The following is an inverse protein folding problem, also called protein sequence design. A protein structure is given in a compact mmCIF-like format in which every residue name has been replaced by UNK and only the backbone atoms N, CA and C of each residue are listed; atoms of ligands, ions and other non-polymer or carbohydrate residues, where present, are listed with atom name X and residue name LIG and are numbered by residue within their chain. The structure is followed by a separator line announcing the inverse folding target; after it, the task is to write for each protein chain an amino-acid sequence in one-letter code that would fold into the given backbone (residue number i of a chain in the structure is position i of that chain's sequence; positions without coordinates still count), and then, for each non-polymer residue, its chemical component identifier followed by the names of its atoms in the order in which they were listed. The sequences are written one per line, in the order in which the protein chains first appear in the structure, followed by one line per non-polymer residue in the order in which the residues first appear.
data_IF_352805691346
#
_entry.id   IF_352805691346
#
_cell.length_a   1.000
_cell.length_b   1.000
_cell.length_c   1.000
_cell.angle_alpha   90.00
_cell.angle_beta   90.00
_cell.angle_gamma   90.00
#
_symmetry.space_group_name_H-M   'P 1'
#
loop_
_entity.id
_entity.type
_entity.pdbx_description
1 polymer ?
#
# COMPACT_ATOMS: atom_id res chain seq x y z
N UNK A 1 -8.52 4.09 8.64
CA UNK A 1 -9.22 2.89 9.45
C UNK A 1 -10.44 2.87 9.99
N UNK A 2 -10.78 3.97 10.74
CA UNK A 2 -12.14 3.69 11.64
C UNK A 2 -13.37 3.18 10.55
N UNK A 3 -13.10 3.50 9.09
CA UNK A 3 -14.41 3.11 8.10
C UNK A 3 -14.14 2.13 7.37
N UNK A 4 -12.83 1.63 7.05
CA UNK A 4 -12.51 1.28 5.78
C UNK A 4 -11.42 -0.09 6.50
N UNK A 5 -11.56 -0.59 7.59
CA UNK A 5 -10.28 -1.67 8.53
C UNK A 5 -11.78 -2.74 8.16
N UNK A 6 -10.87 -4.15 8.22
CA UNK A 6 -11.79 -5.37 8.21
C UNK A 6 -12.76 -5.06 9.33
N UNK A 7 -11.70 -4.76 10.73
CA UNK A 7 -12.69 -4.82 12.01
C UNK A 7 -13.90 -3.76 12.08
N UNK A 8 -13.52 -2.44 11.17
CA UNK A 8 -14.42 -1.36 11.57
C UNK A 8 -15.47 -2.21 10.34
N UNK A 9 -15.23 -2.50 9.26
CA UNK A 9 -16.20 -2.87 8.55
C UNK A 9 -17.39 -4.25 9.21
N UNK A 10 -16.33 -5.20 9.56
CA UNK A 10 -17.10 -6.43 10.76
C UNK A 10 -18.29 -5.71 11.93
N UNK A 11 -17.73 -4.81 12.70
CA UNK A 11 -18.43 -3.58 13.66
C UNK A 11 -19.99 -2.76 13.04
N UNK A 12 -19.40 -2.07 12.15
CA UNK A 12 -20.68 -1.58 11.06
C UNK A 12 -21.35 -2.50 10.46
N UNK A 13 -21.36 -3.78 10.08
CA UNK A 13 -21.91 -4.36 8.92
C UNK A 13 -22.48 -5.61 9.98
N UNK A 14 -21.99 -6.32 11.25
CA UNK A 14 -22.53 -7.44 12.18
C UNK A 14 -22.11 -8.45 11.42
N UNK A 15 -21.32 -8.48 9.97
CA UNK A 15 -20.96 -9.51 9.07
C UNK A 15 -19.45 -9.60 9.01
N UNK A 16 -18.74 -10.84 8.81
CA UNK A 16 -17.46 -11.18 8.30
C UNK A 16 -17.34 -10.23 7.28
N UNK A 17 -15.92 -9.47 7.35
CA UNK A 17 -15.40 -8.99 5.89
C UNK A 17 -14.98 -9.45 5.13
N UNK A 18 -15.13 -11.23 5.26
CA UNK A 18 -14.90 -12.26 4.16
C UNK A 18 -16.55 -12.58 3.50
N UNK A 19 -17.34 -12.04 3.55
CA UNK A 19 -18.56 -11.97 2.77
C UNK A 19 -19.39 -10.57 3.15
N UNK A 20 -18.80 -9.62 2.11
CA UNK A 20 -19.18 -8.35 1.87
C UNK A 20 -20.48 -8.28 1.00
N UNK A 21 -21.39 -7.24 1.58
CA UNK A 21 -22.67 -6.75 0.76
C UNK A 21 -22.26 -5.81 -0.54
N UNK A 22 -22.51 -5.93 -1.55
CA UNK A 22 -22.01 -4.95 -3.00
C UNK A 22 -22.03 -3.71 -2.11
N UNK A 23 -22.99 -3.30 -1.55
CA UNK A 23 -23.15 -1.77 -1.03
C UNK A 23 -21.51 -1.50 -0.03
N UNK A 24 -21.38 -2.51 0.68
CA UNK A 24 -19.87 -2.34 1.38
C UNK A 24 -18.88 -2.07 0.72
N UNK A 25 -18.56 -3.54 -0.59
CA UNK A 25 -17.46 -2.83 -1.26
C UNK A 25 -17.41 -1.67 -1.54
N UNK A 26 -18.42 -1.29 -2.38
CA UNK A 26 -18.57 0.04 -3.09
C UNK A 26 -18.17 1.58 -2.27
N UNK A 27 -18.93 0.93 -0.97
CA UNK A 27 -18.47 2.43 0.07
C UNK A 27 -17.32 2.68 0.30
N UNK A 28 -16.56 1.39 0.71
CA UNK A 28 -15.21 0.76 1.30
C UNK A 28 -14.41 1.59 0.09
N UNK A 29 -14.30 1.06 -1.34
CA UNK A 29 -13.86 1.60 -2.22
C UNK A 29 -13.91 3.14 -2.51
N UNK A 30 -15.40 3.95 -2.26
CA UNK A 30 -15.31 5.18 -2.62
C UNK A 30 -14.15 6.21 -1.35
N UNK A 31 -14.79 5.80 -0.30
CA UNK A 31 -13.65 6.44 0.97
C UNK A 31 -12.18 6.00 0.98
N UNK A 32 -11.85 5.03 0.48
CA UNK A 32 -10.20 4.91 0.11
C UNK A 32 -10.06 5.64 -1.54
N UNK A 33 -11.06 5.57 -2.52
CA UNK A 33 -10.85 6.63 -3.54
C UNK A 33 -10.39 8.09 -2.83
N UNK A 34 -11.32 8.81 -1.84
CA UNK A 34 -11.00 9.94 -1.76
C UNK A 34 -10.03 10.58 -0.87
N UNK A 35 -9.72 9.68 -0.46
CA UNK A 35 -8.46 9.73 0.32
C UNK A 35 -6.71 9.66 -0.37
N UNK A 36 -7.03 8.74 -1.82
CA UNK A 36 -5.80 8.47 -2.47
C UNK A 36 -6.38 9.89 -3.32
N UNK A 37 -7.01 10.49 -3.83
CA UNK A 37 -7.24 11.48 -4.34
C UNK A 37 -6.86 13.43 -3.54
N UNK A 38 -6.88 12.53 -2.25
CA UNK A 38 -6.54 13.52 -1.21
C UNK A 38 -4.79 13.48 -1.39
N UNK A 39 -4.33 12.74 -1.01
CA UNK A 39 -2.82 12.60 -1.66
C UNK A 39 -2.06 12.56 -3.03
N UNK A 40 -3.02 12.29 -3.95
CA UNK A 40 -2.64 12.46 -5.41
C UNK A 40 -2.00 14.06 -5.35
N UNK A 41 -3.53 14.97 -4.82
CA UNK A 41 -3.47 16.34 -4.66
C UNK A 41 -2.47 17.33 -4.00
N UNK A 42 -1.80 16.50 -2.32
CA UNK A 42 -0.93 16.78 -1.82
C UNK A 42 0.09 16.51 -2.18
N UNK A 43 0.88 15.51 -3.15
CA UNK A 43 1.86 14.84 -3.16
C UNK A 43 2.13 14.71 -4.88
N UNK A 44 1.56 15.19 -5.60
CA UNK A 44 1.43 15.05 -7.10
C UNK A 44 1.92 13.75 -7.61
N UNK A 45 1.08 12.39 -6.91
CA UNK A 45 0.94 11.29 -7.25
C UNK A 45 0.28 11.19 -8.42
N UNK A 46 0.73 10.14 -9.41
CA UNK A 46 0.50 9.65 -10.65
C UNK A 46 0.02 7.69 -10.54
N UNK A 47 -0.02 7.42 -9.47
CA UNK A 47 -0.23 6.14 -9.25
C UNK A 47 -0.13 5.55 -8.07
N UNK A 48 -1.35 5.14 -7.09
CA UNK A 48 -1.82 4.81 -6.13
C UNK A 48 -1.74 2.93 -6.01
N UNK A 49 -0.87 2.25 -5.23
CA UNK A 49 -0.78 1.08 -5.28
C UNK A 49 -1.61 0.80 -4.08
N UNK A 50 -2.63 0.10 -4.24
CA UNK A 50 -3.60 -0.45 -2.78
C UNK A 50 -3.43 -2.10 -2.69
N UNK A 51 -2.61 -2.83 -1.33
CA UNK A 51 -2.78 -3.71 -1.04
C UNK A 51 -3.48 -4.23 0.66
N UNK A 52 -3.49 -5.58 0.88
CA UNK A 52 -4.53 -5.94 2.02
C UNK A 52 -5.31 -6.69 1.72
N UNK A 53 -5.90 -7.43 2.57
CA UNK A 53 -6.64 -8.96 2.52
C UNK A 53 -8.18 -8.07 2.09
N UNK A 54 -8.89 -6.91 2.63
CA UNK A 54 -10.05 -6.32 2.31
C UNK A 54 -9.60 -5.74 0.88
N UNK A 55 -9.61 -5.21 0.54
CA UNK A 55 -9.30 -4.76 -0.71
C UNK A 55 -9.00 -5.55 -2.21
N UNK A 56 -8.02 -6.33 -1.85
CA UNK A 56 -7.43 -7.61 -2.67
C UNK A 56 -9.18 -8.51 -2.30
N UNK A 57 -9.74 -9.10 -1.62
CA UNK A 57 -10.85 -9.57 -1.55
C UNK A 57 -12.25 -9.13 -1.52
N UNK A 58 -12.13 -7.93 -1.76
CA UNK A 58 -13.21 -7.00 -2.59
C UNK A 58 -13.15 -6.90 -4.28
N UNK A 59 -11.83 -7.01 -4.72
CA UNK A 59 -11.81 -7.54 -6.12
C UNK A 59 -12.04 -6.13 -6.99
N UNK A 60 -12.29 -6.62 -8.25
CA UNK A 60 -13.17 -5.43 -9.16
C UNK A 60 -14.34 -4.19 -8.54
N UNK A 61 -14.93 -4.35 -7.92
CA UNK A 61 -16.24 -3.81 -7.30
C UNK A 61 -15.72 -2.44 -6.64
N UNK A 62 -14.74 -2.96 -5.48
CA UNK A 62 -13.62 -1.97 -4.92
C UNK A 62 -12.86 -0.95 -5.91
N UNK A 63 -12.00 -1.40 -6.50
CA UNK A 63 -11.29 -1.09 -7.74
C UNK A 63 -12.05 0.07 -8.68
N UNK A 64 -12.87 -0.57 -8.95
CA UNK A 64 -13.74 0.51 -9.85
C UNK A 64 -14.48 1.91 -9.22
N UNK A 65 -14.88 1.70 -7.70
CA UNK A 65 -15.49 2.54 -6.90
C UNK A 65 -14.33 3.53 -6.50
N UNK A 66 -13.24 2.55 -6.09
CA UNK A 66 -11.72 3.97 -5.69
C UNK A 66 -11.58 4.84 -6.79
N UNK A 67 -11.37 3.95 -8.37
CA UNK A 67 -11.28 4.44 -9.40
C UNK A 67 -12.09 6.01 -9.38
N UNK A 68 -13.16 5.96 -9.43
CA UNK A 68 -14.20 7.13 -9.85
C UNK A 68 -14.18 7.76 -8.91
N UNK A 69 -14.13 7.72 -7.69
CA UNK A 69 -13.87 8.64 -6.15
C UNK A 69 -12.48 9.45 -6.60
N UNK A 70 -11.79 8.86 -6.95
CA UNK A 70 -10.44 9.38 -7.34
C UNK A 70 -10.71 10.49 -8.47
N UNK A 71 -11.10 9.97 -9.69
CA UNK A 71 -10.97 10.76 -10.68
C UNK A 71 -12.25 11.81 -10.45
N UNK A 72 -12.90 11.94 -9.73
CA UNK A 72 -14.24 12.88 -9.03
C UNK A 72 -13.60 13.78 -8.05
N UNK A 73 -12.79 13.52 -7.42
CA UNK A 73 -11.71 14.52 -6.08
C UNK A 73 -10.25 14.86 -6.79
N UNK A 74 -9.44 14.22 -8.15
CA UNK A 74 -8.58 15.08 -8.27
C UNK A 74 -8.88 16.66 -8.71
N UNK A 75 -8.75 17.18 -8.21
CA UNK A 75 -9.01 18.32 -8.35
C UNK A 75 -7.87 19.21 -9.13
N UNK A 76 -6.54 18.84 -8.70
CA UNK A 76 -5.39 19.42 -9.80
C UNK A 76 -5.17 19.01 -10.82
N UNK A 77 -4.60 19.73 -12.03
CA UNK A 77 -4.17 19.40 -13.20
C UNK A 77 -3.19 18.46 -13.03
N UNK A 78 -2.69 18.12 -12.48
CA UNK A 78 -1.17 17.03 -12.69
C UNK A 78 -1.87 16.06 -11.78
N UNK A 79 -3.05 16.15 -11.00
CA UNK A 79 -3.35 14.72 -10.53
C UNK A 79 -4.42 14.25 -10.92
N UNK A 80 -5.06 14.98 -11.85
CA UNK A 80 -6.08 14.39 -13.08
C UNK A 80 -5.22 13.00 -14.04
N UNK A 81 -6.28 12.19 -13.98
CA UNK A 81 -5.71 10.59 -14.70
C UNK A 81 -5.21 9.44 -13.94
N UNK A 82 -4.71 10.40 -12.07
CA UNK A 82 -3.94 8.99 -11.32
C UNK A 82 -4.81 7.77 -11.50
N UNK A 83 -3.83 6.74 -11.29
CA UNK A 83 -4.76 5.77 -11.24
C UNK A 83 -4.26 4.91 -9.71
N UNK A 84 -5.52 4.15 -9.40
CA UNK A 84 -5.37 3.21 -8.34
C UNK A 84 -5.48 1.86 -9.18
N UNK A 85 -4.67 0.75 -8.13
CA UNK A 85 -3.69 -0.54 -8.96
C UNK A 85 -4.61 -1.05 -7.74
N UNK A 86 -4.37 -2.66 -7.48
CA UNK A 86 -4.20 -4.06 -6.82
C UNK A 86 -2.74 -3.90 -6.70
N UNK A 87 -2.53 -4.39 -5.70
CA UNK A 87 -0.82 -4.65 -5.41
C UNK A 87 -0.64 -6.07 -6.05
N UNK A 88 0.96 -6.16 -7.09
CA UNK A 88 0.98 -7.67 -8.14
C UNK A 88 1.32 -8.53 -6.83
N UNK A 89 1.65 -8.33 -5.74
CA UNK A 89 1.82 -9.15 -4.79
C UNK A 89 1.05 -10.05 -4.24
N UNK A 90 -0.09 -9.54 -3.96
CA UNK A 90 -1.07 -10.15 -3.81
C UNK A 90 -1.22 -10.41 -2.06
N UNK A 91 -1.36 -11.47 -1.74
CA UNK A 91 -1.56 -11.56 -0.18
C UNK A 91 -0.44 -11.83 0.18
N UNK A 92 0.70 -12.01 -0.40
CA UNK A 92 2.02 -12.37 -0.21
C UNK A 92 3.02 -10.94 0.26
N UNK A 93 2.44 -10.14 -0.27
CA UNK A 93 2.55 -8.45 -0.14
C UNK A 93 3.72 -8.62 1.26
N UNK A 94 3.21 -8.55 2.20
CA UNK A 94 3.98 -8.13 3.78
C UNK A 94 4.90 -9.12 4.18
N UNK A 95 4.99 -10.26 3.33
CA UNK A 95 5.81 -11.65 3.71
C UNK A 95 7.34 -11.07 2.49
N UNK A 96 6.81 -10.82 1.25
CA UNK A 96 7.60 -10.14 0.56
C UNK A 96 8.88 -8.78 1.08
N UNK A 97 7.40 -8.51 1.83
CA UNK A 97 8.35 -6.78 2.29
C UNK A 97 9.19 -7.26 3.46
N UNK A 98 8.66 -8.01 4.78
CA UNK A 98 9.41 -7.93 5.72
C UNK A 98 10.72 -8.82 5.08
N UNK A 99 10.77 -9.66 3.95
CA UNK A 99 11.67 -10.29 3.66
C UNK A 99 12.85 -9.22 3.22
N UNK A 100 12.57 -7.96 2.31
CA UNK A 100 13.18 -7.50 1.39
C UNK A 100 13.57 -6.27 2.65
N UNK A 101 13.06 -6.08 3.61
CA UNK A 101 14.00 -4.89 4.75
C UNK A 101 14.61 -6.21 5.42
N UNK A 102 14.53 -7.21 6.02
CA UNK A 102 15.41 -8.24 6.83
C UNK A 102 16.20 -7.95 5.73
N UNK A 103 16.92 -8.15 4.34
CA UNK A 103 17.69 -8.38 3.52
C UNK A 103 18.55 -7.18 3.82
N UNK A 104 18.07 -6.41 2.93
CA UNK A 104 18.80 -4.90 3.70
C UNK A 104 18.94 -4.69 4.87
N UNK A 105 18.71 -4.88 6.08
CA UNK A 105 19.34 -4.83 7.33
C UNK A 105 20.81 -5.67 7.28
N UNK A 106 20.72 -7.07 6.92
CA UNK A 106 22.13 -7.95 6.60
C UNK A 106 22.82 -7.16 5.91
N UNK A 107 22.26 -6.72 4.77
CA UNK A 107 23.39 -6.11 4.08
C UNK A 107 24.05 -5.04 4.10
N UNK A 108 23.38 -4.19 4.38
CA UNK A 108 24.07 -2.91 5.66
C UNK A 108 25.27 -3.04 6.91
N UNK A 109 24.69 -4.43 7.56
CA UNK A 109 25.68 -4.85 8.57
C UNK A 109 27.15 -5.30 8.04
N UNK A 110 26.78 -5.91 6.88
CA UNK A 110 27.75 -6.46 6.45
C UNK A 110 28.63 -5.46 5.84
N UNK A 111 27.98 -4.59 5.05
CA UNK A 111 29.27 -3.51 4.64
C UNK A 111 30.08 -2.92 5.75
N UNK A 112 29.40 -2.75 7.15
CA UNK A 112 29.76 -1.62 8.06
C UNK A 112 30.54 -2.42 8.50
N UNK A 113 30.72 -3.48 8.27
CA UNK A 113 32.02 -4.67 9.42
C UNK A 113 32.86 -4.76 7.80
N UNK A 114 32.68 -5.17 7.07
CA UNK A 114 33.77 -4.79 6.03
C UNK A 114 34.66 -3.23 6.10
N UNK A 115 34.36 -2.31 6.24
CA UNK A 115 34.78 -1.16 6.94
C UNK A 115 35.47 -1.11 7.43
N UNK A 116 35.18 -1.85 8.98
CA UNK A 116 35.61 -1.62 10.41
C UNK A 116 36.86 -2.38 10.34
N UNK A 117 37.15 -3.68 9.57
CA UNK A 117 38.56 -3.87 9.42
C UNK A 117 39.71 -3.27 9.30
N UNK A 118 40.59 -2.95 10.31
CA UNK A 118 41.84 -2.21 10.04
C UNK A 118 42.44 -2.56 9.20
N UNK A 119 42.87 -2.10 8.28
CA UNK A 119 44.11 -2.57 6.68
C UNK A 119 45.26 -2.77 7.76
N UNK A 120 45.69 -3.70 7.87
CA UNK A 120 47.69 -4.48 8.18
C UNK A 120 48.33 -3.43 7.61
N UNK A 121 49.22 -2.82 8.20
CA UNK A 121 50.22 -2.27 7.05
C UNK A 121 51.05 -3.32 6.62
N UNK A 122 51.30 -2.47 5.44
CA UNK A 122 52.40 -3.73 4.84
C UNK A 122 53.86 -4.13 5.35
N UNK A 123 54.14 -5.27 5.69
CA UNK A 123 55.59 -5.67 7.01
C UNK A 123 56.43 -4.72 6.10
N UNK A 124 56.83 -3.93 7.07
CA UNK A 124 58.11 -3.03 6.82
C UNK A 124 59.17 -4.30 6.87
N UNK A 125 60.38 -4.82 6.25
CA UNK A 125 61.56 -5.43 5.93
C UNK A 125 62.42 -4.64 6.35
#
# INVERSE_FOLDING_TARGET
EAEASGQAIDAITGRPVSEPSYQIMQRTGDLVGRAAASMCNAFDLSLVVVGGSVALGFGSTFFHAAQVSLDDHARQPYSRGARITPSRLGEQGPLVGAGAVGWRGLRRAARRRAVSVPRQPPNAR
#
